data_IF_061038048006
#
_entry.id   IF_061038048006
#
_cell.length_a   1.000
_cell.length_b   1.000
_cell.length_c   1.000
_cell.angle_alpha   90.00
_cell.angle_beta   90.00
_cell.angle_gamma   90.00
#
_symmetry.space_group_name_H-M   'P 1'
#
loop_
_entity.id
_entity.type
_entity.pdbx_description
1 polymer ?
#
# COMPACT_ATOMS: atom_id res chain seq x y z
N UNK A 1 -10.14 18.84 -3.86
CA UNK A 1 -10.50 18.16 -4.88
C UNK A 1 -10.87 16.22 -5.24
N UNK A 2 -11.73 16.51 -6.28
CA UNK A 2 -12.86 15.70 -6.12
C UNK A 2 -12.70 14.61 -7.64
N UNK A 3 -12.26 13.27 -6.88
CA UNK A 3 -11.60 12.12 -8.18
C UNK A 3 -12.75 11.19 -8.21
N UNK A 4 -13.94 11.43 -8.92
CA UNK A 4 -14.96 10.50 -9.39
C UNK A 4 -14.19 9.71 -10.91
N UNK A 5 -14.66 8.57 -10.83
CA UNK A 5 -14.41 7.51 -12.05
C UNK A 5 -12.92 6.66 -12.19
N UNK A 6 -13.38 5.62 -12.40
CA UNK A 6 -12.37 4.30 -12.98
C UNK A 6 -12.79 3.69 -14.37
N UNK A 7 -11.96 3.99 -15.51
CA UNK A 7 -11.74 3.13 -16.60
C UNK A 7 -10.45 3.04 -17.79
N UNK A 8 -10.77 4.79 -17.61
CA UNK A 8 -9.56 5.49 -18.60
C UNK A 8 -8.17 5.72 -18.18
N UNK A 9 -6.70 5.18 -18.61
CA UNK A 9 -5.96 5.41 -18.34
C UNK A 9 -5.39 6.07 -17.21
N UNK A 10 -5.69 6.30 -16.15
CA UNK A 10 -5.65 6.86 -14.59
C UNK A 10 -3.91 6.76 -14.37
N UNK A 11 -2.92 7.22 -14.86
CA UNK A 11 -1.56 7.03 -14.33
C UNK A 11 -1.63 7.62 -12.93
N UNK A 12 -1.60 6.53 -12.13
CA UNK A 12 -1.36 6.32 -10.76
C UNK A 12 -0.22 6.83 -10.01
N UNK A 13 0.15 8.30 -9.49
CA UNK A 13 1.21 9.02 -9.62
C UNK A 13 1.58 8.85 -7.42
N UNK A 14 0.92 8.54 -6.80
CA UNK A 14 0.83 7.65 -5.48
C UNK A 14 1.17 6.34 -5.67
N UNK A 15 2.51 5.56 -4.86
CA UNK A 15 2.19 4.55 -4.38
C UNK A 15 2.06 4.60 -2.46
N UNK A 16 1.77 3.94 -2.10
CA UNK A 16 1.53 3.18 -1.07
C UNK A 16 1.87 1.63 -0.29
N UNK A 17 2.68 1.44 0.25
CA UNK A 17 3.27 -0.01 0.59
C UNK A 17 2.68 -0.14 2.24
N UNK A 18 2.42 -1.40 2.66
CA UNK A 18 2.47 -2.14 3.61
C UNK A 18 3.31 -2.92 4.06
N UNK A 19 4.66 -2.08 4.62
CA UNK A 19 5.64 -3.60 5.55
C UNK A 19 5.24 -3.72 6.74
N UNK A 20 5.14 -5.22 6.79
CA UNK A 20 4.51 -5.75 8.03
C UNK A 20 5.93 -6.11 8.68
N UNK A 21 7.25 -5.59 9.09
CA UNK A 21 8.19 -5.80 9.41
C UNK A 21 8.56 -4.73 10.33
N UNK A 22 9.35 -4.89 11.80
CA UNK A 22 9.96 -4.07 12.50
C UNK A 22 11.67 -4.00 12.41
N UNK A 23 11.82 -4.89 10.69
CA UNK A 23 13.40 -4.82 10.89
C UNK A 23 13.26 -3.59 9.84
N UNK A 24 14.31 -2.80 9.81
CA UNK A 24 14.51 -1.14 8.96
C UNK A 24 15.30 -2.02 7.40
N UNK A 25 15.71 -2.83 7.66
CA UNK A 25 16.30 -3.29 6.31
C UNK A 25 15.05 -3.53 5.30
N UNK A 26 13.81 -3.87 5.66
CA UNK A 26 12.88 -3.93 4.88
C UNK A 26 12.27 -2.48 4.40
N UNK A 27 12.38 -1.70 5.22
CA UNK A 27 11.63 -0.41 5.14
C UNK A 27 12.63 0.51 3.85
N UNK A 28 14.42 -0.04 4.30
CA UNK A 28 15.17 0.67 2.92
C UNK A 28 15.08 0.23 1.92
N UNK A 29 15.06 -1.44 1.84
CA UNK A 29 14.86 -2.10 0.59
C UNK A 29 13.66 -1.60 -0.49
N UNK A 30 12.72 -1.00 0.50
CA UNK A 30 11.49 -0.67 -0.09
C UNK A 30 11.68 1.04 -0.52
N UNK A 31 12.22 1.72 0.24
CA UNK A 31 13.05 3.42 -0.41
C UNK A 31 13.69 2.79 -1.75
N UNK A 32 14.67 1.99 -1.61
CA UNK A 32 15.73 1.71 -2.63
C UNK A 32 14.78 1.26 -4.08
N UNK A 33 14.05 0.34 -3.70
CA UNK A 33 13.10 0.14 -5.10
C UNK A 33 12.45 1.45 -5.86
N UNK A 34 11.89 1.61 -4.83
CA UNK A 34 10.74 3.37 -5.09
C UNK A 34 11.98 3.96 -5.63
N UNK A 35 13.17 4.54 -5.26
CA UNK A 35 13.98 5.36 -5.75
C UNK A 35 14.49 4.88 -7.00
N UNK A 36 14.87 3.58 -7.59
CA UNK A 36 15.11 3.25 -8.53
C UNK A 36 13.88 3.39 -10.03
N UNK A 37 12.49 3.52 -9.53
CA UNK A 37 11.43 3.81 -10.47
C UNK A 37 11.14 5.48 -10.63
N UNK A 38 12.03 6.12 -9.74
CA UNK A 38 11.64 7.89 -9.65
C UNK A 38 10.91 8.49 -8.71
N UNK A 39 10.32 7.66 -8.02
CA UNK A 39 9.45 7.81 -6.88
C UNK A 39 10.29 8.63 -5.89
N UNK A 40 9.63 10.09 -5.56
CA UNK A 40 9.74 11.02 -4.48
C UNK A 40 9.10 11.36 -3.62
N UNK A 41 9.73 12.55 -2.38
CA UNK A 41 8.58 12.74 -1.44
C UNK A 41 7.91 11.51 -0.38
N UNK A 42 8.75 11.07 0.26
CA UNK A 42 8.41 9.73 1.08
C UNK A 42 8.25 10.23 2.22
N UNK A 43 6.96 9.42 2.46
CA UNK A 43 5.89 9.17 4.06
C UNK A 43 6.30 8.54 4.39
N UNK A 44 6.81 8.26 5.69
CA UNK A 44 7.01 6.80 7.06
C UNK A 44 6.05 6.73 7.38
N UNK A 45 5.24 6.12 7.91
CA UNK A 45 4.05 6.32 9.12
C UNK A 45 4.03 5.08 9.91
N UNK A 46 4.60 4.51 10.86
CA UNK A 46 3.84 3.46 11.92
C UNK A 46 2.61 3.07 11.81
N UNK A 47 2.78 1.55 11.26
CA UNK A 47 1.26 0.77 11.09
C UNK A 47 0.33 0.77 12.34
N UNK A 48 -0.69 1.01 12.29
CA UNK A 48 -1.74 1.04 13.06
C UNK A 48 -1.72 0.07 14.20
N UNK A 49 -1.11 -1.08 13.64
CA UNK A 49 -0.93 -2.12 14.71
C UNK A 49 0.49 -2.50 15.29
N UNK A 50 1.24 -1.46 15.30
CA UNK A 50 2.41 -1.38 15.88
C UNK A 50 3.75 -2.32 15.46
N UNK A 51 2.88 -3.06 14.64
CA UNK A 51 4.18 -4.27 13.63
C UNK A 51 5.04 -3.99 12.60
N UNK A 52 4.24 -2.78 11.77
CA UNK A 52 5.34 -2.47 10.74
C UNK A 52 5.20 -0.61 9.97
N UNK A 53 5.53 -0.74 9.02
CA UNK A 53 5.23 0.68 8.67
C UNK A 53 4.82 0.95 7.45
N UNK A 54 3.92 1.91 7.20
CA UNK A 54 3.57 2.22 5.90
C UNK A 54 4.30 2.96 5.25
N UNK A 55 4.77 3.23 3.57
CA UNK A 55 5.42 4.08 3.45
C UNK A 55 4.55 4.37 1.84
N UNK A 56 4.60 5.53 2.13
CA UNK A 56 4.02 6.82 0.55
C UNK A 56 5.04 7.56 0.17
N UNK A 57 5.03 7.24 -1.04
CA UNK A 57 5.59 8.34 -2.15
C UNK A 57 4.97 8.62 -3.51
N UNK A 58 5.41 9.50 -4.06
CA UNK A 58 5.08 10.14 -5.09
C UNK A 58 6.05 10.19 -6.66
N UNK A 59 5.13 10.04 -7.43
CA UNK A 59 5.68 9.73 -8.61
C UNK A 59 5.52 10.79 -10.02
N UNK A 60 6.24 12.21 -10.34
CA UNK A 60 6.12 13.17 -11.30
C UNK A 60 4.81 12.86 -12.69
N UNK A 61 5.45 11.82 -13.22
CA UNK A 61 4.38 11.55 -14.19
C UNK A 61 3.20 9.97 -14.04
N UNK A 62 3.14 9.44 -12.89
CA UNK A 62 2.54 8.23 -12.63
C UNK A 62 2.66 7.06 -13.29
N UNK A 63 2.09 6.17 -12.94
CA UNK A 63 2.04 4.70 -13.59
C UNK A 63 0.91 3.85 -14.54
N UNK A 64 0.56 3.16 -15.01
CA UNK A 64 -0.43 2.24 -15.23
C UNK A 64 -0.63 1.43 -13.95
N UNK A 65 -1.78 1.18 -13.57
CA UNK A 65 -2.02 -0.24 -12.45
C UNK A 65 -0.85 -0.80 -12.32
N UNK A 66 -0.65 -1.73 -13.77
CA UNK A 66 -0.07 -3.31 -13.68
C UNK A 66 1.00 -3.17 -13.15
N UNK A 67 1.82 -1.98 -14.29
CA UNK A 67 3.47 -1.48 -13.45
C UNK A 67 3.50 -1.37 -12.28
N UNK A 68 2.54 -0.09 -11.77
CA UNK A 68 2.91 -0.16 -10.41
C UNK A 68 2.28 -1.36 -9.20
N UNK A 69 1.39 -2.15 -9.26
CA UNK A 69 1.72 -3.59 -8.86
C UNK A 69 2.75 -4.22 -9.22
N UNK A 70 3.43 -4.15 -10.11
CA UNK A 70 5.08 -5.04 -9.98
C UNK A 70 5.63 -4.07 -9.56
N UNK A 71 5.90 -3.06 -9.13
CA UNK A 71 6.73 -2.20 -8.36
C UNK A 71 6.35 -2.40 -6.97
N UNK A 72 5.30 -2.56 -6.91
CA UNK A 72 4.69 -2.85 -4.83
C UNK A 72 5.73 -4.08 -4.89
N UNK A 73 4.88 -4.92 -5.56
CA UNK A 73 5.69 -6.58 -4.93
C UNK A 73 7.39 -6.40 -5.21
N UNK A 74 7.92 -6.05 -6.06
CA UNK A 74 9.53 -5.53 -5.88
C UNK A 74 9.69 -5.27 -4.90
N UNK A 75 9.12 -3.82 -4.27
CA UNK A 75 9.29 -3.17 -2.83
C UNK A 75 9.10 -3.23 -1.63
N UNK A 76 8.23 -4.91 -1.74
CA UNK A 76 7.49 -6.01 -0.47
C UNK A 76 7.03 -5.75 -0.17
N UNK A 77 5.67 -5.15 -0.96
CA UNK A 77 4.63 -4.89 -0.18
C UNK A 77 4.07 -6.16 -0.15
N UNK A 78 2.63 -6.44 0.92
CA UNK A 78 1.77 -6.76 1.35
C UNK A 78 0.83 -7.71 0.31
N UNK A 79 1.23 -8.95 -0.40
CA UNK A 79 0.78 -9.33 -1.35
C UNK A 79 -0.97 -9.50 -1.33
N UNK A 80 -1.56 -9.77 -0.19
CA UNK A 80 -2.94 -9.57 0.02
C UNK A 80 -3.42 -8.51 -0.55
N UNK A 81 -2.92 -7.00 -0.14
CA UNK A 81 -3.06 -6.04 -0.38
C UNK A 81 -3.15 -5.65 -2.42
N UNK A 82 -1.95 -6.31 -2.65
CA UNK A 82 -1.46 -6.11 -4.20
C UNK A 82 -2.76 -6.95 -5.27
N UNK A 83 -3.47 -8.24 -4.36
CA UNK A 83 -4.13 -9.34 -4.72
C UNK A 83 -5.43 -8.55 -4.90
N UNK A 84 -5.72 -7.82 -4.10
CA UNK A 84 -6.81 -7.03 -3.90
C UNK A 84 -7.05 -5.94 -4.50
N UNK A 85 -5.44 -5.34 -5.00
CA UNK A 85 -6.11 -3.74 -5.64
C UNK A 85 -6.11 -4.21 -7.35
N UNK A 86 -5.97 -5.44 -7.49
CA UNK A 86 -6.12 -5.72 -9.03
C UNK A 86 -7.21 -6.50 -9.09
N UNK A 87 -8.30 -6.64 -8.61
CA UNK A 87 -9.22 -6.85 -8.81
C UNK A 87 -10.19 -6.26 -8.98
N UNK A 88 -9.86 -5.01 -9.20
CA UNK A 88 -10.64 -4.01 -8.90
C UNK A 88 -11.82 -3.44 -9.41
N UNK A 89 -12.87 -3.34 -8.74
CA UNK A 89 -14.29 -2.31 -8.41
C UNK A 89 -13.83 -1.49 -7.67
N UNK A 90 -12.78 -1.10 -6.49
CA UNK A 90 -12.42 -0.29 -5.54
C UNK A 90 -11.48 0.59 -5.96
N UNK A 91 -11.60 1.80 -5.16
CA UNK A 91 -10.37 2.64 -4.88
C UNK A 91 -8.81 2.08 -4.46
N UNK A 92 -7.78 2.23 -5.30
CA UNK A 92 -6.84 1.47 -5.31
C UNK A 92 -5.95 2.29 -4.36
N UNK A 93 -5.14 1.49 -3.16
CA UNK A 93 -3.81 1.74 -2.14
C UNK A 93 -4.62 2.76 -1.25
N UNK A 94 -6.06 1.90 -0.77
CA UNK A 94 -6.41 3.07 0.41
C UNK A 94 -6.12 2.23 1.75
N UNK A 95 -4.87 2.82 2.12
CA UNK A 95 -4.62 2.79 3.72
C UNK A 95 -5.68 2.49 4.73
N UNK A 96 -6.10 2.44 5.60
CA UNK A 96 -7.02 1.81 6.58
C UNK A 96 -5.31 2.67 7.56
N UNK A 97 -5.92 3.81 8.57
CA UNK A 97 -6.32 4.62 9.43
C UNK A 97 -6.27 4.25 10.70
N UNK A 98 -7.50 3.41 10.68
CA UNK A 98 -8.12 2.83 12.31
C UNK A 98 -8.63 1.49 11.87
N UNK A 99 -8.54 0.02 12.69
CA UNK A 99 -8.69 -1.38 12.54
C UNK A 99 -9.33 -1.29 13.66
N UNK A 100 -10.87 -1.14 13.17
CA UNK A 100 -11.91 -1.90 14.34
C UNK A 100 -12.25 -3.23 14.24
N UNK A 101 -11.96 -3.57 15.18
CA UNK A 101 -12.20 -4.96 15.58
C UNK A 101 -13.30 -5.29 16.31
N UNK A 102 -14.28 -5.95 15.72
CA UNK A 102 -15.59 -6.09 16.54
C UNK A 102 -14.95 -7.06 17.56
N UNK A 103 -15.73 -7.41 18.69
CA UNK A 103 -15.50 -8.51 19.58
C UNK A 103 -16.22 -9.73 19.04
N UNK A 104 -15.56 -10.90 19.01
CA UNK A 104 -16.13 -11.96 18.68
C UNK A 104 -16.00 -12.71 20.26
N UNK A 105 -17.44 -12.90 20.34
CA UNK A 105 -17.73 -13.91 21.50
C UNK A 105 -17.51 -14.93 21.16
N UNK A 106 -17.08 -15.51 21.55
CA UNK A 106 -16.43 -16.99 21.98
C UNK A 106 -17.76 -17.87 22.35
N UNK A 107 -18.60 -18.15 22.06
CA UNK A 107 -19.40 -19.29 22.69
C UNK A 107 -19.26 -20.47 22.84
N UNK A 108 -18.62 -20.98 23.82
CA UNK A 108 -18.02 -21.97 24.46
C UNK A 108 -19.84 -23.17 24.52
N UNK A 109 -19.41 -24.09 23.90
CA UNK A 109 -20.88 -25.05 23.68
C UNK A 109 -20.04 -25.90 24.99
N UNK A 110 -20.90 -26.33 26.22
CA UNK A 110 -20.71 -27.44 27.37
C UNK A 110 -20.84 -28.40 26.46
#
# INVERSE_FOLDING_TARGET
MNYKNLRDEKLIRRITLDIDSKNPLYRLWAMLILRLFNFRDFEIRRSPSGKGYHLVAWHPIGFRLERLLKIRRLAGDDEMRIKLDSMAERQIQVLFDTKVVEEVKLIWSE
#
